data_IF_033527693232
#
_entry.id   IF_033527693232
#
_cell.length_a   1.000
_cell.length_b   1.000
_cell.length_c   1.000
_cell.angle_alpha   90.00
_cell.angle_beta   90.00
_cell.angle_gamma   90.00
#
_symmetry.space_group_name_H-M   'P 1'
#
loop_
_entity.id
_entity.type
_entity.pdbx_description
1 polymer ?
#
# COMPACT_ATOMS: atom_id res chain seq x y z
N UNK A 1 12.67 -5.30 10.61
CA UNK A 1 11.52 -5.19 9.51
C UNK A 1 11.50 -3.47 8.97
N UNK A 2 11.53 -3.23 7.70
CA UNK A 2 11.61 -1.81 6.81
C UNK A 2 10.08 -1.34 7.82
N UNK A 3 10.09 -0.19 8.41
CA UNK A 3 9.03 0.51 8.70
C UNK A 3 7.60 0.17 7.79
N UNK A 4 7.82 0.64 6.74
CA UNK A 4 6.64 0.84 5.49
C UNK A 4 5.91 -1.08 5.59
N UNK A 5 7.22 -2.06 6.19
CA UNK A 5 6.10 -3.60 5.96
C UNK A 5 5.39 -3.81 7.41
N UNK A 6 5.95 -3.10 8.20
CA UNK A 6 4.97 -3.13 9.42
C UNK A 6 3.92 -2.38 9.30
N UNK A 7 3.49 -1.06 8.83
CA UNK A 7 2.81 -0.07 8.50
C UNK A 7 1.40 -0.91 7.61
N UNK A 8 1.96 -1.55 6.72
CA UNK A 8 1.30 -2.30 5.64
C UNK A 8 1.05 -3.56 6.08
N UNK A 9 0.87 -4.36 7.33
CA UNK A 9 0.93 -4.67 7.80
C UNK A 9 -0.51 -4.40 8.64
N UNK A 10 0.18 -3.68 9.66
CA UNK A 10 -1.41 -2.86 10.65
C UNK A 10 -2.35 -2.24 9.57
N UNK A 11 -2.20 -2.16 8.83
CA UNK A 11 -3.68 -1.63 7.76
C UNK A 11 -4.25 -2.60 7.45
N UNK A 12 -4.00 -4.05 7.21
CA UNK A 12 -4.39 -5.23 6.26
C UNK A 12 -5.05 -5.61 7.66
N UNK A 13 -4.36 -5.32 8.79
CA UNK A 13 -4.95 -6.08 10.20
C UNK A 13 -6.42 -5.02 10.94
N UNK A 14 -6.23 -4.04 10.61
CA UNK A 14 -7.33 -2.87 10.44
C UNK A 14 -8.54 -3.24 9.69
N UNK A 15 -8.51 -3.40 8.77
CA UNK A 15 -9.19 -4.14 7.76
C UNK A 15 -10.01 -5.34 8.43
N UNK A 16 -9.29 -6.10 8.54
CA UNK A 16 -9.25 -7.81 8.93
C UNK A 16 -10.45 -7.78 10.63
N UNK A 17 -9.87 -6.51 11.38
CA UNK A 17 -10.64 -6.46 12.99
C UNK A 17 -11.96 -5.92 12.53
N UNK A 18 -12.17 -5.27 10.76
CA UNK A 18 -13.60 -4.24 11.03
C UNK A 18 -13.98 -5.34 10.00
N UNK A 19 -14.61 -6.49 9.89
CA UNK A 19 -14.95 -7.71 8.47
C UNK A 19 -16.02 -6.71 8.26
N UNK A 20 -16.74 -6.28 8.73
CA UNK A 20 -18.17 -5.85 7.83
C UNK A 20 -18.21 -5.04 7.14
N UNK A 21 -18.52 -5.51 5.86
CA UNK A 21 -18.38 -4.51 4.44
C UNK A 21 -18.86 -3.79 4.35
N UNK A 22 -19.99 -2.72 5.62
CA UNK A 22 -20.90 -1.70 5.15
C UNK A 22 -20.62 -0.81 6.47
N UNK A 23 -19.28 -1.57 7.15
CA UNK A 23 -19.21 -0.59 8.16
C UNK A 23 -18.35 0.79 7.64
N UNK A 24 -17.85 1.72 7.90
CA UNK A 24 -17.04 2.98 8.13
C UNK A 24 -15.93 2.48 8.56
N UNK A 25 -14.85 2.24 7.77
CA UNK A 25 -13.67 2.03 8.73
C UNK A 25 -12.72 3.64 8.43
N UNK A 26 -11.78 3.99 9.14
CA UNK A 26 -11.31 4.97 8.94
C UNK A 26 -9.98 5.28 9.58
N UNK A 27 -9.05 5.31 8.85
CA UNK A 27 -7.23 4.87 9.12
C UNK A 27 -6.63 5.76 9.50
N UNK A 28 -5.84 6.25 10.57
CA UNK A 28 -4.99 7.03 10.71
C UNK A 28 -3.55 6.69 10.37
N UNK A 29 -2.89 7.14 9.46
CA UNK A 29 -1.55 6.76 9.39
C UNK A 29 -0.80 8.16 8.96
N UNK A 30 0.35 7.80 9.22
CA UNK A 30 1.94 9.04 8.97
C UNK A 30 2.71 8.56 8.17
N UNK A 31 2.48 7.49 7.28
CA UNK A 31 3.08 6.52 6.58
C UNK A 31 2.54 7.21 4.94
N UNK A 32 3.30 8.31 4.41
CA UNK A 32 3.15 8.49 3.07
C UNK A 32 2.88 7.38 2.08
N UNK A 33 3.44 6.22 2.23
CA UNK A 33 4.11 5.36 1.66
C UNK A 33 2.95 4.39 1.50
N UNK A 34 1.91 4.37 2.97
CA UNK A 34 0.97 3.41 2.96
C UNK A 34 -0.89 3.87 2.59
N UNK A 35 -0.03 5.16 2.21
CA UNK A 35 -1.02 6.42 1.65
C UNK A 35 -0.82 6.42 0.17
N UNK A 36 -0.09 6.93 -0.67
CA UNK A 36 0.44 6.47 -1.50
C UNK A 36 0.00 4.99 -2.55
N UNK A 37 0.78 3.81 -1.55
CA UNK A 37 0.29 2.42 -2.30
C UNK A 37 -1.32 2.14 -2.20
N UNK A 38 -1.94 2.98 -1.24
CA UNK A 38 -3.57 2.47 -1.28
C UNK A 38 -4.26 3.01 -2.39
N UNK A 39 -4.18 4.80 -2.59
CA UNK A 39 -4.76 5.79 -2.92
C UNK A 39 -4.11 5.83 -4.22
N UNK A 40 -2.88 5.52 -5.22
CA UNK A 40 -2.15 5.91 -6.23
C UNK A 40 -1.58 4.85 -7.17
N UNK A 41 -1.11 4.16 -6.32
CA UNK A 41 0.66 3.26 -7.22
C UNK A 41 -0.17 2.02 -7.06
N UNK A 42 -1.11 1.12 -6.01
CA UNK A 42 -1.57 -0.31 -6.13
C UNK A 42 -2.07 -0.12 -7.59
N UNK A 43 -3.15 0.54 -7.99
CA UNK A 43 -3.77 0.78 -9.35
C UNK A 43 -2.67 0.78 -10.15
N UNK A 44 -1.82 1.52 -10.37
CA UNK A 44 -0.92 1.80 -11.46
C UNK A 44 -0.16 0.04 -11.48
N UNK A 45 0.57 -0.51 -10.68
CA UNK A 45 1.38 -0.97 -10.67
C UNK A 45 0.50 -2.54 -10.76
N UNK A 46 -0.34 -2.74 -10.51
CA UNK A 46 -1.55 -4.10 -11.28
C UNK A 46 -1.46 -4.09 -12.56
N UNK A 47 -1.49 -2.41 -13.00
CA UNK A 47 -1.43 -2.43 -14.82
C UNK A 47 -0.32 -2.92 -15.29
N UNK A 48 0.69 -2.34 -14.77
CA UNK A 48 1.96 -2.42 -15.04
C UNK A 48 2.78 -3.68 -15.21
N UNK A 49 2.14 -4.85 -14.61
CA UNK A 49 2.94 -5.69 -14.53
C UNK A 49 3.39 -5.97 -13.07
N UNK A 50 3.38 -5.56 -12.31
CA UNK A 50 3.77 -4.66 -10.52
C UNK A 50 5.98 -4.67 -10.74
N UNK A 51 5.56 -3.70 -11.90
CA UNK A 51 7.09 -2.76 -11.77
C UNK A 51 7.09 -1.51 -11.25
N UNK A 52 7.88 -1.17 -10.49
CA UNK A 52 8.13 0.36 -10.05
C UNK A 52 7.98 1.61 -10.78
N UNK A 53 7.81 0.77 -12.59
CA UNK A 53 8.41 1.85 -13.88
C UNK A 53 7.10 1.34 -14.15
N UNK A 54 6.31 2.72 -14.95
CA UNK A 54 5.55 2.26 -15.91
C UNK A 54 5.63 1.75 -17.39
N UNK A 55 4.66 1.15 -18.25
CA UNK A 55 4.90 0.45 -19.34
C UNK A 55 4.33 2.69 -20.31
N UNK A 56 5.45 2.76 -21.50
CA UNK A 56 4.98 3.57 -22.50
C UNK A 56 5.00 2.77 -23.96
N UNK A 57 4.33 3.21 -24.59
CA UNK A 57 4.25 2.91 -25.82
C UNK A 57 5.20 2.89 -26.73
N UNK A 58 6.59 3.03 -27.59
CA UNK A 58 7.74 2.16 -28.00
C UNK A 58 7.47 2.08 -29.33
N UNK A 59 7.82 2.52 -30.47
CA UNK A 59 7.89 1.88 -31.52
C UNK A 59 6.73 0.71 -31.76
N UNK A 60 5.28 1.41 -31.28
CA UNK A 60 4.26 0.96 -31.85
C UNK A 60 4.01 -0.75 -30.88
N UNK A 61 4.47 -0.73 -29.70
CA UNK A 61 5.04 -1.51 -28.71
C UNK A 61 5.37 -1.06 -26.93
N UNK A 62 5.02 -1.84 -26.90
CA UNK A 62 4.38 -1.53 -24.97
C UNK A 62 5.96 -1.68 -24.28
N UNK A 63 6.55 -0.76 -23.95
CA UNK A 63 8.06 -1.18 -23.19
C UNK A 63 8.01 -0.17 -21.71
N UNK A 64 9.07 -0.99 -20.96
CA UNK A 64 8.93 -0.04 -19.70
C UNK A 64 9.73 1.12 -19.79
N UNK A 65 9.32 2.62 -19.08
CA UNK A 65 9.59 3.97 -19.31
C UNK A 65 11.35 3.71 -18.97
N UNK A 66 11.96 2.71 -17.79
CA UNK A 66 12.63 2.80 -17.62
C UNK A 66 13.88 1.68 -18.13
N UNK A 67 14.94 1.72 -18.68
CA UNK A 67 15.99 1.06 -18.81
C UNK A 67 16.13 0.04 -17.62
N UNK A 68 15.75 0.21 -16.55
CA UNK A 68 16.48 -0.97 -14.98
C UNK A 68 14.88 -1.04 -14.75
N UNK A 69 14.01 -1.33 -15.09
CA UNK A 69 12.74 -1.39 -14.13
C UNK A 69 13.00 -2.52 -13.63
N UNK A 70 12.40 -2.12 -12.36
CA UNK A 70 12.98 -2.78 -10.66
C UNK A 70 11.30 -3.59 -10.78
N UNK A 71 10.92 -4.67 -9.79
CA UNK A 71 9.73 -4.79 -9.77
C UNK A 71 9.55 -4.01 -8.06
N UNK A 72 8.40 -4.06 -7.63
CA UNK A 72 7.21 -3.65 -6.40
C UNK A 72 8.02 -4.20 -5.51
N UNK A 73 8.26 -3.38 -4.60
CA UNK A 73 8.97 -4.39 -3.22
C UNK A 73 7.31 -3.86 -2.18
N UNK A 74 7.73 -5.18 -1.55
CA UNK A 74 6.09 -5.53 -1.38
C UNK A 74 5.13 -5.81 -1.55
N UNK A 75 5.33 -6.09 -2.51
CA UNK A 75 4.10 -7.00 -3.69
C UNK A 75 3.05 -8.11 -2.82
N UNK A 76 3.56 -8.67 -2.06
CA UNK A 76 2.81 -10.02 -1.51
C UNK A 76 1.80 -8.95 -0.18
N UNK A 77 2.33 -8.13 0.34
CA UNK A 77 1.46 -7.21 1.12
C UNK A 77 0.52 -6.04 0.49
N UNK A 78 1.19 -5.72 -0.64
CA UNK A 78 0.20 -5.11 -1.24
C UNK A 78 -1.01 -5.45 -2.13
N UNK A 79 -1.17 -6.99 -2.38
CA UNK A 79 -2.07 -7.81 -2.84
C UNK A 79 -2.83 -7.82 -1.77
N UNK A 80 -2.10 -8.15 -0.78
CA UNK A 80 -3.17 -9.00 0.32
C UNK A 80 -4.09 -7.52 0.97
N UNK A 81 -3.68 -5.95 1.13
CA UNK A 81 -4.39 -5.21 0.94
C UNK A 81 -5.01 -5.07 0.37
N UNK A 82 -4.94 -4.88 -1.01
CA UNK A 82 -5.68 -5.03 -2.25
C UNK A 82 -7.17 -5.40 -2.46
N UNK A 83 -6.93 -6.50 -1.90
CA UNK A 83 -7.66 -7.84 -1.75
C UNK A 83 -8.88 -7.49 -0.30
N UNK A 84 -8.63 -7.07 0.78
CA UNK A 84 -8.79 -6.39 1.79
C UNK A 84 -9.43 -5.06 1.63
N UNK A 85 -9.21 -4.57 0.97
CA UNK A 85 -9.82 -2.80 0.36
C UNK A 85 -10.58 -3.44 -0.57
N UNK A 86 -10.97 -4.26 -1.44
CA UNK A 86 -12.01 -4.71 -2.38
C UNK A 86 -12.96 -5.48 -2.00
N UNK A 87 -13.02 -6.59 -0.79
CA UNK A 87 -13.75 -7.21 -0.47
C UNK A 87 -15.04 -6.19 0.60
N UNK A 88 -14.37 -4.93 0.85
CA UNK A 88 -15.37 -3.59 1.15
C UNK A 88 -16.80 -3.40 0.38
N UNK A 89 -17.66 -3.13 0.84
CA UNK A 89 -18.83 -2.32 -0.21
C UNK A 89 -18.55 -0.94 0.25
N UNK A 90 -18.14 -0.11 1.66
CA UNK A 90 -18.05 0.62 1.77
C UNK A 90 -16.01 0.73 2.14
N UNK A 91 -15.44 2.34 0.86
CA UNK A 91 -14.22 2.19 1.07
C UNK A 91 -13.25 2.85 2.35
N UNK A 92 -12.51 2.42 2.93
CA UNK A 92 -12.00 2.98 4.29
C UNK A 92 -11.55 4.61 3.86
N UNK A 93 -11.95 5.51 4.46
CA UNK A 93 -11.29 6.69 5.31
C UNK A 93 -9.77 6.97 5.04
N UNK A 94 -8.79 7.24 4.50
CA UNK A 94 -7.47 7.50 4.91
C UNK A 94 -7.11 9.01 5.50
N UNK A 95 -7.24 8.92 6.73
CA UNK A 95 -6.58 10.22 7.99
C UNK A 95 -4.93 10.73 7.41
N UNK A 96 -4.59 11.48 7.15
CA UNK A 96 -3.42 11.53 7.00
C UNK A 96 -2.62 12.47 8.13
N UNK A 97 -2.12 11.73 9.15
CA UNK A 97 -1.58 12.37 10.95
C UNK A 97 -0.11 12.95 10.16
N UNK A 98 0.11 14.19 10.66
CA UNK A 98 2.03 14.28 10.79
C UNK A 98 2.49 13.95 11.88
N UNK A 99 3.38 12.63 11.58
CA UNK A 99 4.15 11.21 12.65
C UNK A 99 5.30 12.64 13.44
N UNK A 100 4.98 12.69 14.57
CA UNK A 100 6.28 13.30 15.29
C UNK A 100 7.17 13.06 14.91
N UNK A 101 8.37 13.14 14.50
CA UNK A 101 9.62 13.12 14.19
C UNK A 101 10.71 12.94 15.24
N UNK A 102 10.31 11.80 16.22
CA UNK A 102 11.38 11.48 17.40
C UNK A 102 10.91 9.95 18.13
N UNK A 103 11.39 8.74 17.53
CA UNK A 103 11.98 7.74 17.51
C UNK A 103 10.43 6.66 18.34
N UNK A 104 9.71 6.17 17.74
CA UNK A 104 8.45 5.49 18.67
C UNK A 104 8.13 4.20 18.35
N UNK A 105 8.55 3.12 17.38
CA UNK A 105 8.38 2.33 16.93
C UNK A 105 9.24 1.02 16.41
N UNK A 106 10.10 1.01 17.59
CA UNK A 106 11.30 -0.34 17.55
C UNK A 106 11.23 -1.45 18.50
N UNK A 107 10.30 -0.98 19.42
CA UNK A 107 10.14 -1.64 21.31
C UNK A 107 9.04 -2.56 21.30
N UNK A 108 8.11 -2.77 20.52
CA UNK A 108 7.24 -3.62 20.78
C UNK A 108 7.41 -4.94 19.59
N UNK A 109 8.20 -5.49 18.80
CA UNK A 109 8.43 -6.50 18.63
C UNK A 109 9.77 -7.44 19.07
N UNK A 110 10.50 -7.27 20.57
CA UNK A 110 11.12 -8.23 20.88
C UNK A 110 10.73 -8.72 21.97
N UNK A 111 9.39 -9.69 21.66
CA UNK A 111 9.47 -10.60 22.86
C UNK A 111 8.69 -11.47 22.25
#
# INVERSE_FOLDING_TARGET
>A
MTNNRAELMAIIRACQLCPDPKAQLTIYTDSQYCIKVITQWQRKWRKDGWMTSGLVYRHGVLQPDSADPKPVVNKDLIRRLEKELRSREIRPELIYIKGHAGHFGNEAADK
#
